data_IF_571919799442
#
_entry.id   IF_571919799442
#
_cell.length_a   1.000
_cell.length_b   1.000
_cell.length_c   1.000
_cell.angle_alpha   90.00
_cell.angle_beta   90.00
_cell.angle_gamma   90.00
#
_symmetry.space_group_name_H-M   'P 1'
#
loop_
_entity.id
_entity.type
_entity.pdbx_description
1 polymer ?
#
# COMPACT_ATOMS: atom_id res chain seq x y z
N UNK A 1 -10.83 -1.17 23.88
CA UNK A 1 -10.12 -2.55 22.77
C UNK A 1 -10.00 -1.69 21.26
N UNK A 2 -11.05 -1.75 20.72
CA UNK A 2 -11.21 -1.58 19.18
C UNK A 2 -10.79 -0.21 19.17
N UNK A 3 -11.72 1.07 19.97
CA UNK A 3 -10.55 2.56 19.40
C UNK A 3 -9.44 2.53 19.74
N UNK A 4 -8.54 1.86 20.38
CA UNK A 4 -7.59 2.07 20.68
C UNK A 4 -6.55 1.35 19.78
N UNK A 5 -7.32 0.28 19.36
CA UNK A 5 -6.46 -0.64 17.97
C UNK A 5 -6.66 0.71 16.18
N UNK A 6 -7.64 0.66 16.35
CA UNK A 6 -8.23 2.05 15.13
C UNK A 6 -7.24 3.23 15.48
N UNK A 7 -6.82 4.02 16.93
CA UNK A 7 -6.40 4.94 16.76
C UNK A 7 -4.60 4.68 16.67
N UNK A 8 -4.13 3.81 17.55
CA UNK A 8 -3.23 3.42 17.30
C UNK A 8 -2.67 2.58 15.82
N UNK A 9 -3.16 2.20 14.83
CA UNK A 9 -3.28 1.65 13.57
C UNK A 9 -3.17 2.76 12.85
N UNK A 10 -4.02 3.83 13.08
CA UNK A 10 -3.85 5.59 12.31
C UNK A 10 -2.59 6.29 12.48
N UNK A 11 -1.75 6.39 13.63
CA UNK A 11 -0.84 6.63 14.04
C UNK A 11 0.20 6.22 13.80
N UNK A 12 0.54 5.01 13.56
CA UNK A 12 1.60 4.08 12.97
C UNK A 12 1.12 4.34 11.45
N UNK A 13 0.48 4.42 10.77
CA UNK A 13 0.24 4.70 9.27
C UNK A 13 0.69 6.17 9.41
N UNK A 14 0.46 7.39 10.06
CA UNK A 14 1.11 8.16 9.86
C UNK A 14 2.38 8.67 10.03
N UNK A 15 2.80 7.91 11.17
CA UNK A 15 4.20 7.84 11.42
C UNK A 15 4.86 7.19 9.94
N UNK A 16 4.62 6.05 9.45
CA UNK A 16 5.52 5.57 8.54
C UNK A 16 4.78 6.95 7.31
N UNK A 17 4.70 7.50 6.97
CA UNK A 17 4.67 8.60 6.17
C UNK A 17 5.25 9.85 6.29
N UNK A 18 5.21 10.08 7.37
CA UNK A 18 6.30 11.17 8.12
C UNK A 18 7.78 10.58 7.96
N UNK A 19 8.12 9.25 8.32
CA UNK A 19 9.43 8.75 8.07
C UNK A 19 9.40 8.17 6.66
N UNK A 20 8.67 8.00 5.61
CA UNK A 20 8.89 7.48 4.03
C UNK A 20 9.99 7.62 3.18
N UNK A 21 10.27 9.09 3.84
CA UNK A 21 12.08 9.79 3.24
C UNK A 21 13.11 8.23 3.54
N UNK A 22 13.08 8.60 4.74
CA UNK A 22 14.29 7.98 5.70
C UNK A 22 14.10 5.95 4.77
N UNK A 23 13.11 5.58 5.01
CA UNK A 23 12.81 4.51 4.46
C UNK A 23 13.41 4.27 3.26
N UNK A 24 12.51 5.25 2.48
CA UNK A 24 12.75 4.99 0.80
C UNK A 24 14.69 5.22 0.64
N UNK A 25 15.81 6.00 1.04
CA UNK A 25 16.85 5.83 1.12
C UNK A 25 17.42 4.40 1.46
N UNK A 26 16.87 4.41 2.77
CA UNK A 26 18.04 2.80 2.85
C UNK A 26 16.87 1.65 1.76
N UNK A 27 16.20 1.79 1.50
CA UNK A 27 16.10 0.83 0.51
C UNK A 27 16.27 1.19 -1.06
N UNK A 28 16.72 2.60 -1.41
CA UNK A 28 17.25 2.37 -2.68
C UNK A 28 18.82 2.34 -3.64
N UNK A 29 19.61 2.03 -2.07
CA UNK A 29 21.29 1.68 -2.58
C UNK A 29 21.76 0.42 -3.34
N UNK A 30 20.80 -0.63 -2.36
CA UNK A 30 20.97 -2.22 -3.69
C UNK A 30 20.43 -2.84 -3.70
N UNK A 31 18.49 -2.96 -3.60
CA UNK A 31 17.68 -3.43 -4.05
C UNK A 31 17.77 -4.34 -5.10
N UNK A 32 17.45 -5.63 -5.34
CA UNK A 32 17.75 -6.11 -6.56
C UNK A 32 16.48 -6.26 -7.55
N UNK A 33 14.69 -5.89 -6.20
CA UNK A 33 13.62 -5.59 -6.90
C UNK A 33 13.70 -4.72 -7.59
N UNK A 34 14.08 -3.11 -7.36
CA UNK A 34 13.66 -1.78 -7.65
C UNK A 34 14.34 -2.08 -9.26
N UNK A 35 15.86 -2.90 -9.35
CA UNK A 35 16.49 -3.19 -10.36
C UNK A 35 15.89 -3.95 -11.33
N UNK A 36 15.25 -4.92 -10.61
CA UNK A 36 14.63 -5.96 -12.32
C UNK A 36 13.09 -5.23 -12.08
N UNK A 37 12.07 -4.02 -11.78
CA UNK A 37 11.27 -3.51 -12.16
C UNK A 37 11.33 -2.52 -12.65
N UNK A 38 12.69 -1.86 -12.80
CA UNK A 38 13.10 -0.96 -13.47
C UNK A 38 13.46 -1.74 -14.99
N UNK A 39 14.34 -2.21 -15.27
CA UNK A 39 14.17 -3.45 -16.43
C UNK A 39 13.56 -4.30 -17.16
N UNK A 40 12.09 -4.13 -16.36
CA UNK A 40 10.94 -4.52 -16.79
C UNK A 40 10.55 -4.35 -17.80
N UNK A 41 9.92 -5.11 -19.18
CA UNK A 41 10.04 -4.45 -20.30
C UNK A 41 7.98 -3.96 -20.25
N UNK A 42 7.76 -2.50 -20.44
CA UNK A 42 6.88 -1.75 -19.87
C UNK A 42 6.82 -1.55 -18.78
N UNK A 43 7.61 -1.36 -17.77
CA UNK A 43 6.88 -1.47 -16.54
C UNK A 43 7.46 0.12 -16.87
N UNK A 44 8.17 1.07 -17.57
CA UNK A 44 8.23 2.32 -17.44
C UNK A 44 6.81 3.42 -18.20
N UNK A 45 6.13 2.61 -18.78
CA UNK A 45 4.58 2.72 -18.92
C UNK A 45 3.62 3.08 -17.67
N UNK A 46 3.23 3.98 -17.61
CA UNK A 46 2.47 4.21 -16.06
C UNK A 46 1.32 3.58 -16.11
N UNK A 47 0.67 3.31 -16.74
CA UNK A 47 -1.04 2.39 -17.12
C UNK A 47 -0.54 0.63 -16.54
N UNK A 48 0.76 0.29 -17.26
CA UNK A 48 1.06 -1.21 -17.33
C UNK A 48 2.02 -1.11 -15.90
N UNK A 49 2.54 -0.57 -15.23
CA UNK A 49 2.86 -0.78 -13.99
C UNK A 49 1.66 -0.08 -12.74
N UNK A 50 0.98 0.56 -13.12
CA UNK A 50 -0.17 0.94 -12.26
C UNK A 50 -0.82 -0.31 -12.14
N UNK A 51 -1.13 -1.05 -12.95
CA UNK A 51 -1.92 -2.49 -13.20
C UNK A 51 -0.79 -3.48 -12.32
N UNK A 52 0.11 -3.49 -12.39
CA UNK A 52 1.12 -4.30 -12.47
C UNK A 52 0.98 -3.93 -10.27
N UNK A 53 0.83 -2.85 -9.74
CA UNK A 53 0.58 -2.68 -8.59
C UNK A 53 -0.76 -2.81 -8.23
N UNK A 54 -1.47 -2.58 -8.82
CA UNK A 54 -2.91 -3.27 -8.74
C UNK A 54 -2.76 -4.74 -8.15
N UNK A 55 -2.48 -5.45 -8.88
CA UNK A 55 -2.02 -7.30 -9.13
C UNK A 55 -1.47 -7.43 -7.50
N UNK A 56 -0.18 -6.65 -7.41
CA UNK A 56 0.44 -6.88 -6.68
C UNK A 56 -0.42 -6.62 -5.55
N UNK A 57 -1.20 -5.79 -4.90
CA UNK A 57 -2.12 -5.36 -4.00
C UNK A 57 -3.18 -6.63 -3.70
N UNK A 58 -3.53 -6.83 -5.09
CA UNK A 58 -4.65 -7.65 -5.14
C UNK A 58 -4.05 -9.67 -4.99
N UNK A 59 -2.95 -9.78 -4.82
CA UNK A 59 -2.63 -10.88 -4.63
C UNK A 59 -1.75 -10.99 -3.08
N UNK A 60 -1.44 -9.38 -2.35
CA UNK A 60 -1.46 -9.79 -1.21
C UNK A 60 -2.44 -9.53 -0.28
N UNK A 61 -3.43 -8.61 -0.43
CA UNK A 61 -4.66 -8.74 0.19
C UNK A 61 -5.48 -10.14 0.17
N UNK A 62 -5.37 -10.77 -1.17
CA UNK A 62 -6.17 -12.34 -1.17
C UNK A 62 -4.88 -12.86 -0.64
N UNK A 63 -4.07 -13.32 -0.67
CA UNK A 63 -2.82 -14.12 0.56
C UNK A 63 -3.47 -13.79 1.79
N UNK A 64 -3.52 -12.84 2.38
CA UNK A 64 -3.98 -12.26 3.84
C UNK A 64 -5.18 -12.94 4.00
N UNK A 65 -6.03 -12.78 3.14
CA UNK A 65 -7.35 -12.94 3.69
C UNK A 65 -7.48 -15.30 3.29
N UNK A 66 -7.00 -15.41 3.06
CA UNK A 66 -6.52 -17.04 2.36
C UNK A 66 -5.98 -17.40 3.61
N UNK A 67 -5.00 -16.57 4.01
CA UNK A 67 -4.37 -16.98 5.62
C UNK A 67 -5.35 -17.14 6.40
N UNK A 68 -5.98 -15.53 6.88
CA UNK A 68 -6.65 -15.27 8.19
C UNK A 68 -7.74 -16.30 7.79
N UNK A 69 -8.78 -17.31 6.67
CA UNK A 69 -9.19 -18.06 6.76
C UNK A 69 -9.12 -19.18 7.40
N UNK A 70 -7.62 -19.87 6.81
CA UNK A 70 -7.17 -20.67 7.36
C UNK A 70 -6.91 -20.68 8.46
N UNK A 71 -6.80 -19.39 9.25
CA UNK A 71 -6.66 -19.29 10.87
C UNK A 71 -8.51 -19.42 11.85
N UNK A 72 -9.13 -19.84 10.70
CA UNK A 72 -10.28 -19.68 11.68
C UNK A 72 -10.15 -21.37 11.43
N UNK A 73 -9.88 -21.97 10.94
CA UNK A 73 -10.04 -23.43 10.75
C UNK A 73 -9.27 -24.31 12.02
N UNK A 74 -8.22 -23.20 12.58
CA UNK A 74 -7.38 -23.62 13.62
C UNK A 74 -7.53 -22.61 15.19
N UNK A 75 -7.42 -22.91 16.61
CA UNK A 75 -8.09 -22.54 17.58
C UNK A 75 -6.63 -22.27 18.00
N UNK A 76 -6.06 -21.29 17.45
CA UNK A 76 -4.66 -20.26 17.84
C UNK A 76 -5.12 -18.81 18.14
N UNK A 77 -5.58 -18.50 19.49
CA UNK A 77 -5.83 -16.91 19.65
C UNK A 77 -4.72 -16.22 18.80
N UNK A 78 -5.38 -14.61 18.83
CA UNK A 78 -4.56 -13.53 18.28
C UNK A 78 -3.58 -13.37 17.08
N UNK A 79 -3.09 -15.01 16.61
CA UNK A 79 -2.17 -15.13 15.57
C UNK A 79 -2.44 -14.42 14.29
N UNK A 80 -4.06 -14.00 14.11
CA UNK A 80 -4.02 -12.96 13.22
C UNK A 80 -4.03 -11.53 13.25
N UNK A 81 -3.39 -11.61 14.06
CA UNK A 81 -2.97 -9.97 14.64
C UNK A 81 -0.95 -9.99 13.60
N UNK A 82 -0.30 -10.97 13.71
CA UNK A 82 0.90 -11.33 12.71
C UNK A 82 0.52 -10.87 11.86
N UNK A 83 -0.31 -11.80 11.09
CA UNK A 83 -0.58 -11.97 9.85
C UNK A 83 -0.84 -10.32 9.11
N UNK A 84 -1.97 -9.35 9.72
CA UNK A 84 -2.49 -8.15 9.46
C UNK A 84 -0.89 -7.19 9.56
N UNK A 85 -0.18 -7.61 10.72
CA UNK A 85 1.24 -6.68 11.10
C UNK A 85 1.90 -6.62 9.66
N UNK A 86 2.87 -8.50 9.28
CA UNK A 86 3.26 -8.86 8.07
C UNK A 86 2.53 -8.72 6.64
N UNK A 87 1.12 -8.53 6.72
CA UNK A 87 0.46 -7.57 5.44
C UNK A 87 0.95 -6.64 5.17
N UNK A 88 0.43 -5.67 6.04
CA UNK A 88 0.67 -4.26 6.31
C UNK A 88 1.98 -4.11 5.77
N UNK A 89 3.44 -4.20 6.42
CA UNK A 89 4.50 -4.06 6.31
C UNK A 89 4.83 -4.67 4.93
N UNK A 90 4.64 -5.55 4.47
CA UNK A 90 4.62 -6.33 2.94
C UNK A 90 4.45 -5.35 1.99
N UNK A 91 2.98 -4.81 1.74
CA UNK A 91 2.24 -3.57 1.24
C UNK A 91 3.09 -2.56 1.13
N UNK A 92 3.62 -1.58 2.19
CA UNK A 92 4.31 -0.71 2.22
C UNK A 92 5.46 -0.50 1.69
N UNK A 93 6.32 -1.79 1.84
CA UNK A 93 6.98 -2.19 1.40
C UNK A 93 7.29 -2.02 -0.20
N UNK A 94 6.35 -3.33 -0.82
CA UNK A 94 6.33 -3.09 -2.09
C UNK A 94 5.57 -1.65 -2.59
N UNK A 95 4.81 -0.91 -2.22
CA UNK A 95 4.57 0.68 -2.26
C UNK A 95 5.74 1.38 -2.71
N UNK A 96 6.79 1.23 -1.65
CA UNK A 96 7.92 2.06 -1.80
C UNK A 96 8.92 1.28 -2.74
N UNK A 97 8.47 0.03 -3.39
CA UNK A 97 10.05 -0.36 -4.02
C UNK A 97 9.03 0.23 -5.24
N UNK A 98 8.04 0.27 -6.02
CA UNK A 98 7.33 0.82 -6.84
C UNK A 98 7.96 2.68 -7.21
N UNK A 99 7.41 3.25 -6.00
CA UNK A 99 7.90 4.60 -6.22
C UNK A 99 9.34 4.80 -6.40
N UNK A 100 9.95 3.71 -5.83
CA UNK A 100 11.57 4.21 -6.40
C UNK A 100 11.90 3.36 -7.50
N UNK A 101 11.57 2.94 -8.03
CA UNK A 101 11.70 1.95 -9.60
C UNK A 101 10.73 2.68 -10.66
N UNK A 102 9.74 3.49 -10.24
CA UNK A 102 8.85 3.95 -11.40
C UNK A 102 9.86 5.30 -11.67
N UNK A 103 10.48 5.68 -12.93
CA UNK A 103 11.06 6.54 -13.53
C UNK A 103 10.39 7.35 -15.13
N UNK A 104 10.15 8.28 -14.29
CA UNK A 104 8.79 9.45 -15.50
C UNK A 104 8.19 10.16 -15.32
N UNK A 105 7.20 11.38 -15.49
CA UNK A 105 6.66 12.36 -15.79
C UNK A 105 6.44 12.68 -13.64
N UNK A 106 5.76 13.36 -13.88
CA UNK A 106 4.90 13.22 -12.20
C UNK A 106 3.44 13.05 -12.83
N UNK A 107 2.90 13.88 -13.83
CA UNK A 107 1.80 13.10 -14.67
C UNK A 107 1.25 11.71 -14.08
N UNK A 108 2.18 11.14 -15.12
CA UNK A 108 2.38 9.36 -15.33
C UNK A 108 2.31 8.87 -13.65
N UNK A 109 3.45 9.33 -12.69
CA UNK A 109 3.20 8.48 -11.67
C UNK A 109 1.81 8.99 -10.41
N UNK A 110 1.37 9.93 -10.96
CA UNK A 110 -0.61 10.19 -10.65
C UNK A 110 -1.07 8.48 -11.24
N UNK A 111 -0.94 8.85 -12.63
CA UNK A 111 -1.72 7.57 -13.30
C UNK A 111 -1.61 6.22 -12.52
N UNK A 112 -0.35 6.13 -12.04
CA UNK A 112 0.08 4.82 -11.62
C UNK A 112 -0.27 4.41 -10.17
N UNK A 113 -0.27 5.48 -9.60
CA UNK A 113 -1.04 5.75 -8.29
C UNK A 113 -1.94 5.48 -8.19
N UNK A 114 -2.90 6.07 -8.75
CA UNK A 114 -4.20 5.95 -8.93
C UNK A 114 -5.03 4.55 -9.43
N UNK A 115 -4.48 3.65 -10.17
CA UNK A 115 -4.38 2.64 -11.26
C UNK A 115 -3.97 1.37 -9.79
N UNK A 116 -2.89 2.00 -9.09
CA UNK A 116 -2.54 0.99 -8.28
C UNK A 116 -3.56 0.94 -7.03
N UNK A 117 -3.76 2.08 -6.43
CA UNK A 117 -4.93 2.01 -5.21
C UNK A 117 -6.06 2.06 -5.47
N UNK A 118 -6.89 1.92 -7.28
CA UNK A 118 -8.22 1.84 -7.42
C UNK A 118 -8.83 -0.09 -6.64
N UNK A 119 -7.24 -0.86 -6.55
CA UNK A 119 -8.23 -1.98 -5.95
C UNK A 119 -8.60 -1.72 -4.28
N UNK A 120 -8.07 -1.38 -3.47
CA UNK A 120 -8.49 -1.02 -2.66
C UNK A 120 -9.52 -0.07 -2.31
N UNK A 121 -9.69 0.86 -3.43
CA UNK A 121 -11.04 1.78 -3.71
C UNK A 121 -12.43 0.83 -3.62
N UNK A 122 -11.91 0.02 -4.91
CA UNK A 122 -13.04 -0.74 -5.06
C UNK A 122 -13.70 -1.56 -3.72
N UNK A 123 -12.84 -2.19 -3.20
CA UNK A 123 -13.32 -2.97 -2.09
C UNK A 123 -13.66 -2.19 -1.01
N UNK A 124 -13.68 -0.69 -1.19
CA UNK A 124 -14.18 -0.11 -0.06
C UNK A 124 -15.10 0.64 -0.14
N UNK A 125 -15.79 0.52 -1.44
CA UNK A 125 -17.09 0.75 -2.05
C UNK A 125 -17.81 -0.42 -1.86
N UNK A 126 -17.19 -2.33 -1.87
CA UNK A 126 -17.53 -3.02 -1.94
C UNK A 126 -18.09 -3.18 -0.28
N UNK A 127 -17.50 -2.82 0.50
CA UNK A 127 -17.54 -3.27 1.69
C UNK A 127 -18.56 -2.47 2.28
N UNK A 128 -18.68 -0.65 1.98
CA UNK A 128 -19.48 0.38 2.48
C UNK A 128 -21.17 -0.52 1.54
N UNK A 129 -21.22 -1.04 0.56
CA UNK A 129 -22.07 -1.36 0.26
C UNK A 129 -22.88 -2.59 0.57
N UNK A 130 -22.31 -3.82 1.45
CA UNK A 130 -22.36 -4.59 1.54
C UNK A 130 -22.96 -4.25 3.48
N UNK A 131 -21.92 -3.12 4.02
CA UNK A 131 -22.28 -2.46 5.12
C UNK A 131 -24.36 -1.92 4.85
N UNK A 132 -24.60 -1.06 4.25
CA UNK A 132 -25.78 -0.67 4.02
C UNK A 132 -26.56 -1.30 3.54
N UNK A 133 -26.43 -2.76 3.21
CA UNK A 133 -27.28 -3.85 2.71
C UNK A 133 -27.54 -4.58 3.81
N UNK A 134 -26.97 -4.29 4.91
CA UNK A 134 -27.39 -5.58 6.06
C UNK A 134 -28.57 -5.78 6.93
N UNK A 135 -29.22 -6.92 6.38
CA UNK A 135 -30.46 -7.39 6.70
C UNK A 135 -30.21 -8.98 7.50
N UNK A 136 -30.83 -9.20 9.08
CA UNK A 136 -30.85 -10.66 9.67
C UNK A 136 -31.40 -11.58 8.57
N UNK A 137 -30.39 -12.65 8.73
CA UNK A 137 -30.99 -13.82 8.20
C UNK A 137 -31.74 -15.13 8.40
N UNK A 138 -32.38 -14.51 9.67
CA UNK A 138 -33.14 -15.23 10.53
C UNK A 138 -33.31 -14.22 11.45
N UNK A 139 -35.35 -14.61 11.85
CA UNK A 139 -35.58 -13.56 12.80
C UNK A 139 -34.95 -13.86 13.97
N UNK A 140 -34.68 -12.20 15.01
CA UNK A 140 -34.11 -12.35 16.10
C UNK A 140 -32.43 -12.96 16.13
N UNK A 141 -31.82 -12.57 14.73
CA UNK A 141 -30.59 -12.16 14.46
C UNK A 141 -29.77 -11.25 15.27
N UNK A 142 -28.45 -10.85 15.97
CA UNK A 142 -28.21 -9.74 16.23
C UNK A 142 -27.12 -9.27 14.34
N UNK A 143 -27.34 -8.40 13.74
CA UNK A 143 -26.51 -7.82 12.94
C UNK A 143 -25.18 -6.77 13.27
N UNK A 144 -25.41 -6.63 14.77
CA UNK A 144 -24.32 -5.44 15.22
C UNK A 144 -22.79 -6.28 15.02
N UNK A 145 -22.16 -7.59 14.62
CA UNK A 145 -21.22 -8.04 15.09
C UNK A 145 -20.44 -7.69 13.17
N UNK A 146 -21.54 -8.32 12.48
CA UNK A 146 -21.24 -8.10 10.81
C UNK A 146 -21.23 -6.82 10.18
N UNK A 147 -21.95 -6.03 10.82
CA UNK A 147 -22.02 -4.51 10.65
C UNK A 147 -20.76 -3.96 11.16
N UNK A 148 -20.25 -4.24 12.49
CA UNK A 148 -18.67 -3.81 12.95
C UNK A 148 -17.83 -4.23 12.03
N UNK A 149 -17.98 -5.84 11.93
CA UNK A 149 -16.62 -6.08 10.86
C UNK A 149 -16.03 -5.54 9.66
N UNK A 150 -17.49 -5.55 8.67
CA UNK A 150 -17.78 -3.95 7.77
C UNK A 150 -17.26 -2.68 7.66
N UNK A 151 -17.90 -2.24 8.64
CA UNK A 151 -17.50 -0.80 9.10
C UNK A 151 -15.83 -0.76 9.31
N UNK A 152 -15.35 -1.93 10.39
CA UNK A 152 -13.57 -1.85 10.23
C UNK A 152 -12.93 -2.48 8.71
N UNK A 153 -13.62 -3.30 8.04
CA UNK A 153 -12.93 -3.31 7.05
C UNK A 153 -12.62 -2.44 5.74
N UNK A 154 -13.76 -1.09 5.88
CA UNK A 154 -14.47 -0.42 4.80
C UNK A 154 -13.23 1.04 5.93
N UNK A 155 -12.96 0.89 6.62
CA UNK A 155 -11.76 1.69 7.06
C UNK A 155 -10.36 1.38 6.58
N UNK A 156 -10.13 -0.03 6.81
CA UNK A 156 -9.09 -0.44 6.67
C UNK A 156 -8.20 -0.05 5.46
N UNK A 157 -9.16 -0.78 4.46
CA UNK A 157 -9.13 -0.69 2.81
C UNK A 157 -8.78 0.67 2.23
N UNK A 158 -10.16 2.16 3.09
CA UNK A 158 -9.50 3.68 2.53
C UNK A 158 -8.62 3.69 3.32
N UNK A 159 -8.02 3.65 4.25
CA UNK A 159 -6.37 4.08 4.80
C UNK A 159 -5.51 3.55 3.88
N UNK A 160 -6.16 1.88 3.15
CA UNK A 160 -4.63 1.45 2.60
C UNK A 160 -5.12 2.05 1.09
N UNK A 161 -5.94 2.59 0.65
CA UNK A 161 -6.16 3.21 -0.56
C UNK A 161 -5.89 4.26 -0.64
N UNK A 162 -5.46 5.54 0.65
CA UNK A 162 -5.10 6.74 0.85
C UNK A 162 -3.25 6.44 0.92
N UNK A 163 -3.34 5.54 1.48
CA UNK A 163 -1.75 5.23 1.93
C UNK A 163 -1.03 4.70 0.54
N UNK A 164 -1.66 3.67 0.05
CA UNK A 164 -0.49 3.30 -1.28
C UNK A 164 -1.07 4.55 -2.51
N UNK A 165 -1.89 5.54 -2.23
CA UNK A 165 -1.98 6.48 -3.33
C UNK A 165 -0.88 7.34 -3.09
N UNK A 166 -0.59 7.59 -2.00
CA UNK A 166 0.48 8.62 -1.65
C UNK A 166 1.86 8.78 -1.35
N UNK A 167 1.91 6.68 -1.15
CA UNK A 167 3.50 6.84 -0.90
C UNK A 167 3.85 6.24 -2.32
N UNK A 168 2.85 6.16 -3.61
CA UNK A 168 3.47 5.88 -5.03
C UNK A 168 3.22 6.79 -5.91
N UNK A 169 2.71 7.65 -5.29
CA UNK A 169 1.93 9.39 -6.43
C UNK A 169 3.09 10.01 -6.19
N UNK A 170 3.46 10.17 -4.68
CA UNK A 170 4.04 11.56 -4.35
C UNK A 170 5.56 10.76 -3.80
N UNK A 171 6.60 11.34 -4.57
CA UNK A 171 8.26 10.64 -4.65
C UNK A 171 8.72 12.41 -4.19
N UNK A 172 10.06 11.90 -3.12
CA UNK A 172 10.14 12.90 -2.48
C UNK A 172 12.34 13.40 -3.49
N UNK A 173 11.88 13.02 -4.59
CA UNK A 173 12.98 12.87 -5.18
C UNK A 173 13.52 14.30 -5.55
N UNK A 174 13.44 15.04 -5.05
CA UNK A 174 14.22 16.65 -4.78
C UNK A 174 15.69 16.50 -4.50
N UNK A 175 16.37 15.32 -4.06
CA UNK A 175 17.39 15.10 -3.52
C UNK A 175 18.28 14.55 -4.28
N UNK A 176 17.97 14.11 -5.81
CA UNK A 176 19.20 13.59 -6.64
C UNK A 176 19.57 14.50 -7.92
N UNK A 177 19.18 16.13 -7.63
CA UNK A 177 19.12 16.67 -8.48
C UNK A 177 20.42 17.74 -7.90
N UNK A 178 20.93 17.19 -7.09
CA UNK A 178 22.37 18.25 -5.86
C UNK A 178 23.34 17.32 -6.57
N UNK A 179 23.42 16.09 -6.25
CA UNK A 179 24.81 14.91 -7.13
C UNK A 179 24.77 15.09 -8.53
N UNK A 180 23.77 15.29 -9.28
CA UNK A 180 23.99 15.75 -10.74
C UNK A 180 24.35 16.98 -10.97
N UNK A 181 24.25 17.84 -9.96
CA UNK A 181 24.92 19.40 -10.29
C UNK A 181 26.52 19.55 -9.88
N UNK A 182 26.65 18.48 -8.79
CA UNK A 182 27.78 18.81 -8.58
C UNK A 182 28.69 17.86 -9.42
N UNK A 183 28.39 16.89 -9.76
CA UNK A 183 29.14 16.25 -10.54
C UNK A 183 29.53 16.51 -12.31
N UNK A 184 28.43 17.62 -12.67
CA UNK A 184 29.10 17.97 -13.79
C UNK A 184 29.80 19.49 -13.78
N UNK A 185 29.34 19.60 -12.24
CA UNK A 185 30.52 21.51 -12.00
C UNK A 185 31.66 20.93 -11.98
N UNK A 186 32.11 19.57 -11.13
CA UNK A 186 33.46 18.62 -10.62
C UNK A 186 34.23 18.96 -12.02
N UNK A 187 33.21 17.98 -13.61
CA UNK A 187 33.63 17.50 -14.25
C UNK A 187 34.43 18.83 -15.57
N UNK A 188 34.04 19.91 -15.03
CA UNK A 188 33.68 21.17 -16.09
C UNK A 188 34.93 22.40 -15.98
N UNK A 189 35.20 21.65 -14.11
CA UNK A 189 36.50 22.44 -13.36
C UNK A 189 37.63 21.58 -13.45
N UNK A 190 37.71 20.74 -14.22
CA UNK A 190 39.01 19.98 -14.46
C UNK A 190 39.37 19.49 -15.94
N UNK A 191 39.04 20.72 -16.68
CA UNK A 191 39.39 20.69 -18.08
C UNK A 191 40.50 22.31 -17.88
#
# INVERSE_FOLDING_TARGET
>A
MIIFLLTGGMIGVLFILFFRSAIAESISGNNVLVKRLQKLQGFQKSYLAGFMLFLVNAILFMGCLLILYGLTLVFIPYVHFIVMIIGIVLSIWFWMEFNIAWIGSKKGRIILASIGSSFYFGLTILFVYMYVGIEPYYPGEDTFMRALGLALASIVTAVACITCFVITGFSNRNINQGDKYSATTEARNSQ
#
